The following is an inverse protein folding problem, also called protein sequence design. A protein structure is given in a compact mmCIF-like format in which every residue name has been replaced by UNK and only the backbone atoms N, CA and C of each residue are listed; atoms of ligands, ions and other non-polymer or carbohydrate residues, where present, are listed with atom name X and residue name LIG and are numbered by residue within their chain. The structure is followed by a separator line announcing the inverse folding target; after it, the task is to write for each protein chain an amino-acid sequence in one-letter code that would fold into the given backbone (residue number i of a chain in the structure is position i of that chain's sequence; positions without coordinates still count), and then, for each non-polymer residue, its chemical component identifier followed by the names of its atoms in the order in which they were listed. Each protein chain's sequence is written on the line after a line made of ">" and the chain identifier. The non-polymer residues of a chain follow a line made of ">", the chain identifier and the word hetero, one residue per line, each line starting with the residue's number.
data_IF_744017367379
#
_entry.id   IF_744017367379
#
_cell.length_a   1.000
_cell.length_b   1.000
_cell.length_c   1.000
_cell.angle_alpha   90.00
_cell.angle_beta   90.00
_cell.angle_gamma   90.00
#
_symmetry.space_group_name_H-M   'P 1'
#
loop_
_entity.id
_entity.type
_entity.pdbx_description
1 polymer ?
#
# COMPACT_ATOMS: atom_id res chain seq x y z
N UNK A 1 8.28 -0.50 19.45
CA UNK A 1 7.96 -1.38 18.83
C UNK A 1 8.93 -0.97 16.87
N UNK A 2 9.65 -1.61 16.57
CA UNK A 2 10.89 -1.24 16.07
C UNK A 2 10.42 -1.99 14.59
N UNK A 3 10.74 -0.73 13.88
CA UNK A 3 10.12 -0.82 12.83
C UNK A 3 11.59 -0.94 11.48
N UNK A 4 11.29 -1.55 10.41
CA UNK A 4 12.35 -1.89 9.73
C UNK A 4 13.11 -0.63 8.89
N UNK A 5 14.35 -0.15 9.36
CA UNK A 5 14.98 1.24 8.86
C UNK A 5 14.32 1.28 7.22
N UNK A 6 14.24 0.65 6.33
CA UNK A 6 13.62 0.34 4.90
C UNK A 6 11.90 0.83 4.98
N UNK A 7 11.54 0.76 5.61
CA UNK A 7 9.99 1.20 5.78
C UNK A 7 10.04 2.27 6.07
N UNK A 8 11.21 2.70 7.24
CA UNK A 8 11.23 4.18 7.61
C UNK A 8 12.00 5.09 6.21
N UNK A 9 12.57 4.85 5.63
CA UNK A 9 13.04 5.05 4.76
C UNK A 9 12.19 5.31 3.07
N UNK A 10 10.99 4.51 3.32
CA UNK A 10 9.97 4.43 2.19
C UNK A 10 8.96 5.51 2.82
N UNK A 11 8.60 5.56 3.74
CA UNK A 11 7.60 6.13 4.55
C UNK A 11 7.77 7.76 4.26
N UNK A 12 9.43 7.92 4.71
CA UNK A 12 9.70 9.52 4.47
C UNK A 12 9.91 9.49 2.78
N UNK A 13 10.79 9.10 2.03
CA UNK A 13 9.83 9.10 0.59
C UNK A 13 8.43 9.39 0.19
N UNK A 14 8.06 8.73 0.78
CA UNK A 14 6.04 8.85 0.60
C UNK A 14 5.63 10.16 1.20
N UNK A 15 6.20 10.79 2.27
CA UNK A 15 6.01 11.66 2.51
C UNK A 15 6.76 13.47 2.16
N UNK A 16 7.93 13.05 1.38
CA UNK A 16 8.19 14.02 0.27
C UNK A 16 7.50 14.41 -0.85
N UNK A 17 6.77 13.06 -1.65
CA UNK A 17 6.81 13.00 -2.80
C UNK A 17 4.75 13.34 -2.90
N UNK A 18 4.09 13.12 -1.42
CA UNK A 18 2.91 13.75 -0.81
C UNK A 18 2.99 14.91 -0.65
N UNK A 19 3.97 15.80 -0.15
CA UNK A 19 3.58 17.18 -0.74
C UNK A 19 3.39 17.95 -1.68
N UNK A 20 3.68 17.17 -2.75
CA UNK A 20 3.75 17.84 -4.13
C UNK A 20 2.62 16.90 -5.13
N UNK A 21 2.45 15.81 -4.73
CA UNK A 21 1.31 14.73 -5.44
C UNK A 21 -0.17 14.74 -5.09
N UNK A 22 -0.71 15.89 -4.08
CA UNK A 22 -1.72 15.80 -3.75
C UNK A 22 -2.76 16.30 -4.57
N UNK A 23 -2.44 16.89 -5.95
CA UNK A 23 -3.57 17.31 -6.97
C UNK A 23 -3.20 16.16 -7.91
N UNK A 24 -2.57 15.18 -7.85
CA UNK A 24 -2.38 14.62 -9.25
C UNK A 24 -2.57 13.21 -9.18
N UNK A 25 -4.12 12.63 -8.17
CA UNK A 25 -3.83 10.86 -8.10
C UNK A 25 -3.63 10.24 -9.49
N UNK A 26 -4.28 10.75 -10.67
CA UNK A 26 -4.16 10.00 -12.02
C UNK A 26 -2.52 10.17 -12.66
N UNK A 27 -2.03 11.23 -12.05
CA UNK A 27 -0.76 11.38 -12.78
C UNK A 27 0.81 10.92 -11.96
N UNK A 28 0.20 10.66 -10.34
CA UNK A 28 1.17 10.27 -9.77
C UNK A 28 1.24 8.76 -9.75
N UNK A 29 2.52 8.23 -10.14
CA UNK A 29 2.59 6.64 -10.58
C UNK A 29 2.37 6.18 -9.54
N UNK A 30 2.40 6.00 -8.37
CA UNK A 30 2.20 5.23 -7.02
C UNK A 30 0.88 5.22 -6.54
N UNK A 31 -0.33 5.68 -7.30
CA UNK A 31 -1.67 5.78 -7.48
C UNK A 31 -1.93 4.93 -8.29
N UNK A 32 -2.61 3.79 -7.92
CA UNK A 32 -3.47 2.78 -8.75
C UNK A 32 -3.90 3.22 -10.07
N UNK A 33 -4.88 4.48 -9.61
CA UNK A 33 -5.90 5.19 -11.07
C UNK A 33 -4.44 5.96 -11.89
N UNK A 34 -3.40 5.91 -12.23
CA UNK A 34 -2.20 6.47 -12.96
C UNK A 34 -2.21 5.32 -14.10
N UNK A 35 -2.41 3.86 -13.52
CA UNK A 35 -1.99 2.23 -14.49
C UNK A 35 -3.51 2.18 -14.80
N UNK A 36 -4.49 2.91 -15.22
CA UNK A 36 -5.62 2.77 -15.82
C UNK A 36 -5.43 3.54 -17.62
N UNK A 37 -5.56 2.62 -18.09
CA UNK A 37 -5.93 3.61 -19.47
C UNK A 37 -7.34 3.44 -20.27
N UNK A 38 -7.72 4.52 -20.51
CA UNK A 38 -9.15 4.70 -20.90
C UNK A 38 -8.77 4.85 -22.11
N UNK A 39 -9.16 4.32 -23.50
CA UNK A 39 -9.50 4.18 -24.66
C UNK A 39 -10.95 4.12 -25.19
N UNK A 40 -10.76 5.07 -26.18
CA UNK A 40 -12.50 5.52 -27.04
C UNK A 40 -12.39 3.66 -28.21
N UNK A 41 -13.31 2.79 -28.18
CA UNK A 41 -13.90 2.24 -29.13
C UNK A 41 -15.06 2.88 -29.90
N UNK A 42 -14.69 2.87 -30.80
CA UNK A 42 -15.70 3.68 -32.13
C UNK A 42 -16.74 2.75 -31.87
N UNK A 43 -16.64 1.44 -31.90
CA UNK A 43 -17.86 0.22 -31.62
C UNK A 43 -18.38 0.37 -30.65
N UNK A 44 -17.99 -0.06 -29.19
CA UNK A 44 -18.15 -0.42 -28.21
C UNK A 44 -18.41 0.94 -26.74
N UNK A 45 -17.42 1.78 -27.20
CA UNK A 45 -17.84 3.13 -26.86
C UNK A 45 -16.47 3.14 -25.85
N UNK A 46 -16.11 3.27 -24.68
CA UNK A 46 -14.96 3.98 -23.70
C UNK A 46 -14.85 2.23 -22.96
N UNK A 47 -13.33 2.56 -23.38
CA UNK A 47 -12.80 1.16 -22.97
C UNK A 47 -11.81 1.30 -21.67
N UNK A 48 -11.56 0.60 -20.94
CA UNK A 48 -10.34 0.68 -19.71
C UNK A 48 -9.52 -0.67 -19.89
N UNK A 49 -8.50 -0.56 -19.60
CA UNK A 49 -7.27 -1.38 -19.92
C UNK A 49 -6.92 -1.23 -18.16
N UNK A 50 -6.32 -1.86 -17.51
CA UNK A 50 -5.83 -1.94 -16.20
C UNK A 50 -3.83 -2.36 -16.68
N UNK A 51 -3.33 -1.45 -16.16
CA UNK A 51 -2.48 -1.99 -16.46
C UNK A 51 -1.38 -2.51 -15.31
N UNK A 52 -0.37 -3.02 -15.40
CA UNK A 52 0.67 -3.66 -14.13
C UNK A 52 1.42 -2.42 -13.97
N UNK A 53 1.51 -2.26 -12.33
CA UNK A 53 2.33 -1.29 -11.75
C UNK A 53 3.85 -2.05 -11.46
N UNK A 54 4.73 -0.95 -11.93
CA UNK A 54 6.37 -0.96 -11.67
C UNK A 54 6.29 -1.62 -9.91
N UNK A 55 7.03 -2.69 -9.67
CA UNK A 55 7.33 -2.92 -7.74
C UNK A 55 7.39 -1.82 -6.96
N UNK A 56 8.47 -0.55 -7.63
CA UNK A 56 8.47 0.24 -6.99
C UNK A 56 7.73 1.15 -6.78
N UNK A 57 6.83 1.14 -7.30
CA UNK A 57 5.03 1.86 -7.17
C UNK A 57 4.51 1.39 -6.60
N UNK A 58 3.82 0.35 -6.33
CA UNK A 58 3.40 -0.29 -5.53
C UNK A 58 4.20 0.08 -4.15
N UNK A 59 5.25 -0.61 -3.57
CA UNK A 59 5.84 0.01 -2.33
C UNK A 59 5.00 0.91 -1.91
N UNK A 60 5.42 2.57 -2.94
CA UNK A 60 5.23 3.29 -2.50
C UNK A 60 3.77 3.95 -2.32
N UNK A 61 2.81 2.91 -3.14
CA UNK A 61 1.42 3.66 -2.86
C UNK A 61 1.30 2.36 -1.93
N UNK A 62 1.78 1.54 -0.94
CA UNK A 62 1.15 0.60 -0.09
C UNK A 62 1.71 1.32 1.22
N UNK A 63 3.08 2.34 1.09
CA UNK A 63 3.55 3.25 2.02
C UNK A 63 2.33 4.52 2.03
N UNK A 64 1.62 4.78 1.30
CA UNK A 64 0.71 5.73 1.26
C UNK A 64 -0.23 5.52 2.13
N UNK A 65 -0.96 4.22 1.93
CA UNK A 65 -2.13 3.59 2.51
C UNK A 65 -1.91 3.07 4.07
N UNK A 66 -0.21 2.68 4.33
CA UNK A 66 -0.66 2.80 6.01
C UNK A 66 0.15 3.66 6.40
N UNK A 67 0.51 5.15 5.94
CA UNK A 67 0.86 6.29 6.54
C UNK A 67 -0.51 6.63 7.53
N UNK A 68 -2.21 6.00 7.02
CA UNK A 68 -3.15 6.47 7.63
C UNK A 68 -3.31 5.74 9.25
N UNK A 69 -2.49 3.96 8.95
CA UNK A 69 -2.45 3.31 9.94
C UNK A 69 -1.49 4.33 11.17
N UNK A 70 -0.29 4.82 10.45
CA UNK A 70 0.40 5.57 11.24
C UNK A 70 -0.03 6.79 12.00
N UNK A 71 -0.98 7.66 11.45
CA UNK A 71 -1.40 8.57 11.53
C UNK A 71 -2.29 8.33 13.23
N UNK A 72 -3.25 7.16 12.93
CA UNK A 72 -4.09 6.99 13.75
C UNK A 72 -3.75 5.90 14.86
N UNK A 73 -2.43 6.05 15.10
CA UNK A 73 -2.12 5.07 15.98
C UNK A 73 -2.23 3.47 15.94
N UNK A 74 -2.35 2.88 15.15
CA UNK A 74 -3.05 1.56 15.11
C UNK A 74 -2.57 1.25 13.23
N UNK A 75 -1.39 0.46 13.52
CA UNK A 75 -0.33 -0.26 12.31
C UNK A 75 -0.98 -1.68 11.55
N UNK A 76 -2.48 -2.14 12.16
CA UNK A 76 -3.01 -2.99 11.71
C UNK A 76 -4.23 -2.17 11.13
N UNK A 77 -4.71 -1.23 10.66
CA UNK A 77 -5.83 -0.53 9.97
C UNK A 77 -5.94 -0.82 8.51
N UNK A 78 -4.37 -0.58 8.22
CA UNK A 78 -4.20 -0.88 6.67
C UNK A 78 -4.94 -2.21 6.37
N UNK A 79 -4.63 -3.42 7.41
CA UNK A 79 -5.13 -4.88 6.35
C UNK A 79 -6.69 -4.94 6.45
N UNK A 80 -7.65 -4.24 7.36
CA UNK A 80 -8.71 -3.76 7.43
C UNK A 80 -9.49 -2.84 6.39
N UNK A 81 -8.83 -1.68 6.18
CA UNK A 81 -8.93 -0.92 5.20
C UNK A 81 -9.15 -1.86 3.64
N UNK A 82 -7.62 -2.28 3.56
CA UNK A 82 -7.67 -3.05 2.29
C UNK A 82 -8.76 -4.01 2.34
N UNK A 83 -8.87 -4.97 2.82
CA UNK A 83 -10.40 -5.69 2.90
C UNK A 83 -11.38 -5.19 2.69
N UNK A 84 -12.07 -3.90 3.53
CA UNK A 84 -12.99 -3.39 2.50
C UNK A 84 -13.30 -2.83 1.56
N UNK A 85 -11.85 -2.10 0.87
CA UNK A 85 -11.80 -1.38 -0.22
C UNK A 85 -11.32 -1.84 -1.25
N UNK A 86 -10.44 -2.90 -1.21
CA UNK A 86 -10.11 -3.62 -1.94
C UNK A 86 -11.25 -4.61 -3.37
N UNK A 87 -11.83 -4.13 -3.41
CA UNK A 87 -12.97 -4.42 -4.76
C UNK A 87 -13.57 -2.94 -5.08
N UNK A 88 -12.98 -2.10 -4.63
CA UNK A 88 -12.88 -0.71 -5.68
C UNK A 88 -11.52 -0.48 -6.26
N UNK A 89 -10.51 -0.89 -5.69
CA UNK A 89 -9.39 -0.87 -6.03
C UNK A 89 -9.27 -1.90 -7.53
N UNK A 90 -8.63 -1.24 -8.47
CA UNK A 90 -8.90 -1.99 -10.05
C UNK A 90 -7.22 -2.26 -10.13
N UNK A 91 -6.42 -3.24 -9.93
CA UNK A 91 -5.21 -3.68 -10.24
C UNK A 91 -5.22 -4.76 -11.54
N UNK A 92 -4.26 -4.86 -12.15
CA UNK A 92 -4.03 -5.94 -13.06
C UNK A 92 -3.79 -7.08 -11.91
N UNK A 93 -3.67 -8.15 -12.53
CA UNK A 93 -3.91 -9.46 -11.57
C UNK A 93 -2.57 -9.95 -10.37
N UNK A 94 -1.34 -9.86 -11.80
CA UNK A 94 -0.32 -9.96 -10.42
C UNK A 94 0.42 -8.75 -10.18
N UNK A 95 -0.45 -7.47 -10.15
CA UNK A 95 -0.02 -6.05 -9.10
C UNK A 95 -0.78 -6.94 -7.85
N UNK A 96 -2.40 -7.10 -8.37
CA UNK A 96 -2.94 -7.67 -7.28
C UNK A 96 -2.20 -8.57 -6.11
N UNK A 97 -1.97 -9.58 -6.57
CA UNK A 97 -0.79 -10.66 -6.07
C UNK A 97 0.45 -9.99 -5.13
N UNK A 98 1.19 -9.23 -5.89
CA UNK A 98 2.11 -8.56 -5.44
C UNK A 98 2.01 -7.86 -3.93
N UNK A 99 0.50 -6.98 -4.52
CA UNK A 99 -0.12 -6.18 -3.09
C UNK A 99 -0.26 -7.06 -1.70
N UNK A 100 -0.82 -8.22 -2.11
CA UNK A 100 -1.58 -9.00 -1.20
C UNK A 100 -0.21 -9.87 -0.57
N UNK A 101 0.68 -10.11 -1.64
CA UNK A 101 1.80 -10.69 -0.84
C UNK A 101 2.72 -9.95 0.20
N UNK A 102 2.63 -8.60 -0.29
CA UNK A 102 3.22 -7.60 0.53
C UNK A 102 2.62 -7.28 2.02
N UNK A 103 1.46 -6.93 1.68
CA UNK A 103 0.60 -6.77 2.83
C UNK A 103 0.32 -7.91 3.97
N UNK A 104 0.68 -9.14 3.15
CA UNK A 104 0.75 -10.63 4.48
C UNK A 104 1.90 -10.65 5.20
N UNK A 105 2.78 -10.15 4.35
CA UNK A 105 4.32 -10.33 4.95
C UNK A 105 4.49 -9.42 5.77
N UNK A 106 3.81 -7.67 5.80
CA UNK A 106 3.86 -6.94 6.90
C UNK A 106 3.16 -7.02 8.09
N UNK A 107 2.12 -7.66 7.66
CA UNK A 107 1.17 -8.10 9.03
C UNK A 107 1.76 -9.55 9.69
N UNK A 108 2.44 -10.15 8.99
CA UNK A 108 3.64 -11.49 10.08
C UNK A 108 4.50 -11.05 10.73
N UNK A 109 4.95 -9.94 9.97
CA UNK A 109 6.08 -8.92 10.65
C UNK A 109 5.79 -8.22 11.62
N UNK A 110 4.44 -7.60 12.05
CA UNK A 110 3.76 -6.56 12.73
C UNK A 110 3.71 -7.72 14.08
N UNK A 111 2.94 -8.71 13.66
CA UNK A 111 2.52 -9.83 14.68
C UNK A 111 3.85 -10.65 15.05
N UNK A 112 5.18 -10.66 14.59
CA UNK A 112 6.26 -11.08 15.02
C UNK A 112 6.72 -10.13 16.42
N UNK A 113 6.55 -8.53 15.93
CA UNK A 113 7.20 -7.80 16.46
C UNK A 113 6.36 -7.61 17.58
N UNK A 114 5.44 -7.68 17.76
CA UNK A 114 4.18 -7.72 18.98
C UNK A 114 4.60 -8.92 19.84
N UNK A 115 4.66 -9.80 19.16
CA UNK A 115 4.79 -11.05 19.92
C UNK A 115 6.28 -10.75 21.13
N UNK A 116 7.26 -10.86 20.42
CA UNK A 116 8.71 -10.40 21.02
C UNK A 116 9.08 -8.96 21.93
N UNK A 117 8.05 -8.00 21.90
CA UNK A 117 7.54 -7.09 22.61
C UNK A 117 7.08 -8.22 23.78
N UNK A 118 6.07 -8.39 23.75
CA UNK A 118 5.30 -9.24 25.10
C UNK A 118 6.07 -10.18 25.63
N UNK A 119 7.03 -10.36 24.86
CA UNK A 119 7.48 -11.94 25.18
C UNK A 119 9.03 -11.24 26.12
N UNK A 120 9.67 -9.95 26.18
CA UNK A 120 10.77 -8.95 26.72
C UNK A 120 9.85 -8.73 27.82
N UNK A 121 8.69 -8.29 28.03
CA UNK A 121 8.00 -7.52 29.00
C UNK A 121 7.56 -8.62 29.84
N UNK A 122 7.45 -9.84 29.88
CA UNK A 122 7.23 -11.18 30.92
C UNK A 122 8.32 -10.67 31.82
N UNK A 123 8.24 -10.21 32.86
CA UNK A 123 9.00 -11.00 33.96
C UNK A 123 9.53 -12.27 34.01
N UNK A 124 10.61 -12.84 33.98
CA UNK A 124 11.46 -13.76 33.44
C UNK A 124 10.26 -14.99 34.14
N UNK A 125 10.19 -16.03 33.33
CA UNK A 125 9.80 -17.58 34.14
C UNK A 125 11.32 -18.05 34.32
#
# INVERSE_FOLDING_TARGET
>A
MHISMEIIALMRLYSDISEHGYFNIHRNPHHWQHWILIHDDMEDGELETVLEMPYDYIIEMICDWWSFSWQSGNLYEIFKWYEEHSKYIKLAQTTKITVEYILDNMKKKLQALQYADQSAMQPGA
#
